data_IF_732955678040
#
_entry.id   IF_732955678040
#
_cell.length_a   1.000
_cell.length_b   1.000
_cell.length_c   1.000
_cell.angle_alpha   90.00
_cell.angle_beta   90.00
_cell.angle_gamma   90.00
#
_symmetry.space_group_name_H-M   'P 1'
#
loop_
_entity.id
_entity.type
_entity.pdbx_description
1 polymer ?
#
# COMPACT_ATOMS: atom_id res chain seq x y z
N UNK A 1 28.20 45.64 -3.34
CA UNK A 1 27.49 44.72 -3.70
C UNK A 1 27.67 43.58 -3.18
N UNK A 2 26.51 43.48 -2.73
CA UNK A 2 26.75 41.77 -1.83
C UNK A 2 26.50 41.13 -3.04
N UNK A 3 27.43 40.21 -3.46
CA UNK A 3 26.93 38.93 -3.87
C UNK A 3 26.26 37.98 -3.83
N UNK A 4 24.81 37.87 -4.78
CA UNK A 4 24.06 37.19 -4.38
C UNK A 4 24.87 35.50 -4.27
N UNK A 5 24.31 35.17 -2.86
CA UNK A 5 24.28 33.62 -3.04
C UNK A 5 23.24 32.64 -3.49
N UNK A 6 23.98 32.34 -4.54
CA UNK A 6 22.84 31.49 -5.63
C UNK A 6 22.20 30.09 -4.74
N UNK A 7 21.12 30.58 -4.04
CA UNK A 7 20.50 29.40 -2.62
C UNK A 7 20.33 28.20 -3.99
N UNK A 8 20.51 27.01 -3.49
CA UNK A 8 20.83 25.86 -3.77
C UNK A 8 19.17 25.26 -3.65
N UNK A 9 18.07 24.58 -4.45
CA UNK A 9 17.04 23.84 -4.52
C UNK A 9 17.49 22.42 -3.28
N UNK A 10 16.84 22.70 -1.87
CA UNK A 10 16.42 21.78 -1.07
C UNK A 10 15.11 20.87 -0.85
N UNK A 11 15.64 20.06 -0.53
CA UNK A 11 14.11 19.10 -0.49
C UNK A 11 14.10 18.64 0.90
N UNK A 12 12.69 18.78 1.65
CA UNK A 12 12.45 17.89 3.03
C UNK A 12 11.07 16.89 2.30
N UNK A 13 11.03 16.08 3.42
CA UNK A 13 10.65 14.94 3.13
C UNK A 13 9.62 14.04 4.35
N UNK A 14 8.46 14.39 4.22
CA UNK A 14 7.74 13.46 5.34
C UNK A 14 6.83 12.57 4.41
N UNK A 15 6.57 11.11 5.18
CA UNK A 15 5.74 10.01 4.94
C UNK A 15 4.73 10.11 5.77
N UNK A 16 3.33 10.09 6.10
CA UNK A 16 2.36 9.63 6.76
C UNK A 16 2.54 8.36 7.38
N UNK A 17 3.01 8.20 8.50
CA UNK A 17 2.65 6.95 9.24
C UNK A 17 1.17 6.47 9.77
N UNK A 18 0.56 5.44 9.17
CA UNK A 18 -0.43 4.79 9.98
C UNK A 18 -0.14 3.90 11.34
N UNK A 19 -0.69 4.41 12.43
CA UNK A 19 -0.57 3.96 13.44
C UNK A 19 -0.11 2.24 13.92
N UNK A 20 -0.54 1.75 13.05
CA UNK A 20 -0.45 0.28 13.16
C UNK A 20 1.04 -0.13 12.55
N UNK A 21 2.06 -0.62 13.42
CA UNK A 21 2.80 -2.12 13.11
C UNK A 21 3.99 -1.52 12.43
N UNK A 22 5.15 -2.26 12.83
CA UNK A 22 6.49 -2.26 12.38
C UNK A 22 6.06 -2.50 10.57
N UNK A 23 7.03 -1.62 10.08
CA UNK A 23 6.67 -1.43 8.67
C UNK A 23 6.68 -3.02 7.48
N UNK A 24 5.87 -3.03 7.16
CA UNK A 24 5.49 -4.52 6.06
C UNK A 24 6.61 -4.12 4.93
N UNK A 25 6.92 -5.83 4.58
CA UNK A 25 7.76 -5.69 2.98
C UNK A 25 7.36 -4.63 1.98
N UNK A 26 7.79 -4.02 1.32
CA UNK A 26 7.29 -2.97 0.45
C UNK A 26 6.72 -1.57 0.37
N UNK A 27 6.33 -1.33 1.90
CA UNK A 27 5.66 -0.25 2.19
C UNK A 27 6.64 0.74 1.62
N UNK A 28 6.10 1.63 1.36
CA UNK A 28 6.60 3.07 1.47
C UNK A 28 6.65 3.67 2.63
N UNK A 29 7.33 4.49 3.16
CA UNK A 29 7.78 4.79 4.66
C UNK A 29 8.66 6.20 4.98
N UNK A 30 8.58 6.98 5.37
CA UNK A 30 10.15 8.04 5.78
C UNK A 30 11.02 7.20 5.85
N UNK A 31 11.16 5.80 6.62
CA UNK A 31 12.46 5.25 6.81
C UNK A 31 12.56 4.41 5.75
N UNK A 32 11.96 3.56 4.88
CA UNK A 32 12.14 3.35 3.60
C UNK A 32 12.79 4.23 2.57
N UNK A 33 12.17 5.17 2.32
CA UNK A 33 13.28 5.80 1.56
C UNK A 33 14.27 7.11 1.58
N UNK A 34 14.49 6.88 2.90
CA UNK A 34 15.84 7.11 4.14
C UNK A 34 16.99 6.29 3.65
N UNK A 35 16.62 5.07 3.18
CA UNK A 35 17.69 3.68 2.62
C UNK A 35 18.40 4.25 1.52
N UNK A 36 19.93 3.60 1.70
CA UNK A 36 20.41 3.59 0.17
C UNK A 36 20.17 4.05 -1.07
N UNK A 37 20.08 3.86 -2.12
CA UNK A 37 19.41 3.91 -3.40
C UNK A 37 19.79 2.56 -4.30
N UNK A 38 20.83 1.92 -3.75
CA UNK A 38 20.84 0.22 -3.75
C UNK A 38 20.20 -0.82 -3.00
N UNK A 39 19.39 0.06 -2.13
CA UNK A 39 18.32 -0.73 -1.42
C UNK A 39 16.91 -0.45 -1.13
N UNK A 40 16.78 0.40 -2.41
CA UNK A 40 15.57 0.86 -3.12
C UNK A 40 15.03 2.12 -2.24
N UNK A 41 16.20 3.05 -1.98
CA UNK A 41 15.66 4.35 -1.08
C UNK A 41 15.78 5.85 -2.21
N UNK A 42 14.99 6.88 -1.93
CA UNK A 42 15.32 7.57 -2.33
C UNK A 42 13.60 8.18 -3.01
N UNK A 43 13.63 9.14 -3.52
CA UNK A 43 12.35 9.50 -4.34
C UNK A 43 12.79 10.19 -5.66
N UNK A 44 11.87 10.19 -6.86
CA UNK A 44 12.41 10.80 -8.31
C UNK A 44 11.41 12.22 -8.38
N UNK A 45 12.27 13.32 -9.17
CA UNK A 45 11.59 14.39 -8.95
C UNK A 45 11.79 15.10 -10.45
N UNK A 46 10.57 15.39 -10.79
CA UNK A 46 10.52 15.92 -12.00
C UNK A 46 10.10 17.91 -11.69
N UNK A 47 10.70 19.01 -12.25
CA UNK A 47 10.67 20.00 -11.93
C UNK A 47 10.59 20.78 -13.59
N UNK A 48 9.52 21.83 -13.77
CA UNK A 48 9.39 22.42 -15.10
C UNK A 48 9.86 24.13 -14.51
N UNK A 49 10.49 24.64 -15.58
CA UNK A 49 10.58 25.81 -15.57
C UNK A 49 9.73 26.47 -16.59
N UNK A 50 9.23 27.48 -16.12
CA UNK A 50 8.05 28.04 -17.24
C UNK A 50 8.34 29.84 -17.24
N UNK A 51 9.22 30.07 -17.09
CA UNK A 51 9.22 31.29 -16.76
C UNK A 51 8.29 32.22 -16.17
N UNK A 52 7.89 33.29 -16.56
CA UNK A 52 6.94 34.12 -16.00
C UNK A 52 5.30 33.49 -16.41
N UNK A 53 5.27 32.38 -17.32
CA UNK A 53 3.56 32.10 -16.86
C UNK A 53 3.84 30.72 -16.16
N UNK A 54 2.28 31.11 -15.94
CA UNK A 54 1.85 29.76 -14.79
C UNK A 54 2.13 28.41 -15.55
N UNK A 55 2.27 27.55 -14.86
CA UNK A 55 2.29 25.96 -15.23
C UNK A 55 0.88 25.33 -16.26
N UNK A 56 -0.04 26.25 -15.87
CA UNK A 56 -1.18 25.72 -16.63
C UNK A 56 -0.92 26.52 -17.92
N UNK A 57 -0.86 27.70 -18.13
CA UNK A 57 -0.25 28.68 -19.04
C UNK A 57 0.38 27.96 -20.19
N UNK A 58 2.00 27.41 -19.09
CA UNK A 58 2.82 27.54 -20.00
C UNK A 58 2.32 25.46 -20.42
N UNK A 59 2.00 25.05 -20.30
CA UNK A 59 0.83 23.36 -20.83
C UNK A 59 0.00 23.86 -21.82
N UNK A 60 -0.70 24.83 -22.10
CA UNK A 60 -1.33 25.13 -23.45
C UNK A 60 -0.22 25.37 -24.54
N UNK A 61 0.95 26.07 -23.68
CA UNK A 61 1.99 26.31 -24.78
C UNK A 61 2.99 25.74 -25.37
N UNK A 62 2.43 24.50 -24.84
CA UNK A 62 3.60 23.20 -24.78
C UNK A 62 4.98 23.54 -24.28
N UNK A 63 5.14 24.62 -23.39
CA UNK A 63 6.14 24.65 -22.48
C UNK A 63 6.47 23.84 -21.13
N UNK A 64 5.65 23.12 -20.48
CA UNK A 64 5.59 21.98 -19.84
C UNK A 64 6.35 20.87 -19.85
N UNK A 65 7.18 21.22 -20.22
CA UNK A 65 8.23 20.06 -20.38
C UNK A 65 9.19 19.59 -19.35
N UNK A 66 9.50 18.58 -18.41
CA UNK A 66 10.59 18.28 -17.54
C UNK A 66 12.33 18.80 -17.82
N UNK A 67 12.17 20.43 -18.08
CA UNK A 67 13.12 20.97 -18.51
C UNK A 67 14.44 21.52 -17.59
N UNK A 68 13.86 21.37 -16.20
CA UNK A 68 14.81 21.58 -15.40
C UNK A 68 15.31 20.92 -13.98
N UNK A 69 14.43 19.82 -13.49
CA UNK A 69 14.59 18.12 -13.72
C UNK A 69 14.03 17.22 -14.25
N UNK A 70 14.03 16.17 -14.23
CA UNK A 70 13.67 15.07 -14.97
C UNK A 70 14.39 13.84 -14.28
N UNK A 71 13.60 13.34 -13.83
CA UNK A 71 13.41 11.80 -12.92
C UNK A 71 14.53 12.44 -12.04
N UNK A 72 14.54 13.14 -11.25
CA UNK A 72 16.13 13.48 -10.77
C UNK A 72 15.78 12.49 -9.35
N UNK A 73 16.91 11.28 -9.24
CA UNK A 73 17.03 10.98 -7.76
C UNK A 73 17.46 11.66 -6.98
N UNK A 74 16.69 11.24 -5.42
CA UNK A 74 16.91 12.47 -4.62
C UNK A 74 17.14 11.13 -3.37
N UNK A 75 18.45 11.39 -2.50
CA UNK A 75 18.63 10.11 -1.38
C UNK A 75 19.25 10.79 -0.66
N UNK A 76 18.84 10.42 0.55
CA UNK A 76 19.70 10.67 2.09
C UNK A 76 20.49 10.10 2.62
N UNK A 77 21.39 11.14 2.89
CA UNK A 77 23.33 10.14 2.94
C UNK A 77 23.48 10.78 4.87
N UNK A 78 21.80 10.38 5.54
CA UNK A 78 22.08 10.14 7.02
C UNK A 78 22.33 11.53 7.59
N UNK A 79 22.02 12.57 7.00
CA UNK A 79 22.15 13.83 7.53
C UNK A 79 20.73 14.96 6.42
N UNK A 80 20.84 15.07 5.44
CA UNK A 80 20.40 15.95 4.49
C UNK A 80 19.90 14.71 3.23
N UNK A 81 18.78 15.55 2.41
CA UNK A 81 18.42 15.28 0.94
C UNK A 81 19.49 15.70 -0.05
N UNK A 82 20.34 14.41 -0.68
CA UNK A 82 21.11 15.43 -1.72
C UNK A 82 21.02 14.45 -2.39
N UNK A 83 20.92 15.36 -3.88
CA UNK A 83 21.08 15.24 -5.30
C UNK A 83 22.05 15.46 -6.42
N UNK A 84 22.50 15.09 -7.29
CA UNK A 84 23.51 15.41 -8.55
C UNK A 84 23.38 15.26 -9.77
N UNK A 85 23.05 16.56 -10.76
CA UNK A 85 23.50 17.78 -10.24
C UNK A 85 22.87 18.54 -9.38
N UNK A 86 23.00 19.35 -8.22
CA UNK A 86 22.60 20.38 -7.77
C UNK A 86 22.19 21.51 -8.48
N UNK A 87 20.98 21.77 -8.25
CA UNK A 87 20.24 22.94 -8.85
C UNK A 87 19.91 23.98 -8.09
N UNK A 88 19.50 25.49 -8.86
CA UNK A 88 19.42 26.67 -7.99
C UNK A 88 18.20 27.38 -8.77
N UNK A 89 17.88 28.14 -7.43
CA UNK A 89 16.45 28.83 -7.59
C UNK A 89 17.03 29.66 -9.01
N UNK A 90 16.26 29.96 -9.96
CA UNK A 90 15.98 30.83 -11.21
C UNK A 90 16.51 32.02 -10.51
N UNK A 91 17.34 33.03 -11.21
CA UNK A 91 17.34 34.11 -10.69
C UNK A 91 16.98 35.01 -9.62
N UNK A 92 17.54 35.37 -8.43
CA UNK A 92 16.62 36.07 -7.67
C UNK A 92 16.46 37.47 -7.39
N UNK A 93 17.34 37.61 -8.74
CA UNK A 93 17.01 39.42 -8.72
C UNK A 93 17.33 39.46 -10.91
N UNK A 94 16.40 40.56 -10.79
CA UNK A 94 15.80 40.77 -12.33
C UNK A 94 16.88 41.53 -12.87
N UNK A 95 17.35 41.78 -14.22
CA UNK A 95 18.07 42.23 -15.06
C UNK A 95 17.18 43.18 -14.98
N UNK A 96 17.33 44.49 -14.61
CA UNK A 96 16.29 45.91 -14.78
C UNK A 96 14.93 45.99 -14.59
N UNK A 97 14.80 44.66 -14.16
CA UNK A 97 12.99 45.69 -12.77
C UNK A 97 13.40 45.71 -11.53
N UNK A 98 12.76 46.75 -10.91
CA UNK A 98 12.21 47.23 -9.70
C UNK A 98 12.68 45.73 -8.83
N UNK A 99 13.25 45.45 -7.57
CA UNK A 99 13.52 44.48 -6.91
C UNK A 99 12.28 44.02 -6.66
N UNK A 100 11.62 43.01 -6.67
CA UNK A 100 10.40 42.76 -6.33
C UNK A 100 9.61 41.75 -7.61
N UNK A 101 10.10 42.39 -8.92
CA UNK A 101 8.86 41.56 -9.67
C UNK A 101 9.38 40.56 -10.71
N UNK A 102 10.16 39.26 -9.90
CA UNK A 102 10.53 38.17 -10.47
C UNK A 102 9.76 37.06 -10.11
N UNK A 103 9.01 36.64 -11.85
CA UNK A 103 8.28 35.90 -11.70
C UNK A 103 8.46 34.38 -12.25
N UNK A 104 9.77 34.29 -12.06
CA UNK A 104 10.19 32.93 -12.83
C UNK A 104 9.87 31.27 -11.87
N UNK A 105 9.30 31.18 -12.38
CA UNK A 105 8.55 29.60 -11.73
C UNK A 105 9.07 27.95 -12.23
N UNK A 106 9.00 27.68 -10.58
CA UNK A 106 9.36 26.18 -10.74
C UNK A 106 7.48 25.78 -10.14
N UNK A 107 7.30 24.24 -11.02
CA UNK A 107 6.63 23.71 -10.72
C UNK A 107 7.21 22.03 -10.27
N UNK A 108 6.93 21.08 -8.90
CA UNK A 108 7.69 20.44 -8.76
C UNK A 108 6.48 19.25 -8.19
N UNK A 109 6.77 18.25 -8.96
CA UNK A 109 6.03 17.08 -8.56
C UNK A 109 7.40 15.49 -8.40
N UNK A 110 7.32 14.56 -7.47
CA UNK A 110 7.70 13.79 -7.20
C UNK A 110 6.83 12.55 -6.98
N UNK A 111 7.44 11.48 -6.75
CA UNK A 111 6.87 9.93 -6.45
C UNK A 111 8.39 8.93 -5.38
N UNK A 112 7.67 8.56 -5.23
CA UNK A 112 8.70 7.60 -4.20
C UNK A 112 7.95 5.87 -4.42
N UNK A 113 8.50 4.76 -4.39
CA UNK A 113 10.20 5.01 -4.39
C UNK A 113 10.57 5.52 -5.76
N UNK A 114 11.85 5.56 -5.94
CA UNK A 114 12.68 6.41 -6.96
C UNK A 114 12.51 4.82 -7.50
N UNK A 115 13.22 4.92 -9.25
CA UNK A 115 12.82 4.27 -10.18
C UNK A 115 13.75 4.91 -10.68
N UNK A 116 15.17 4.43 -11.39
CA UNK A 116 15.90 5.43 -12.39
C UNK A 116 15.63 5.03 -13.59
N UNK A 117 15.59 3.57 -13.74
CA UNK A 117 14.79 3.19 -15.37
C UNK A 117 13.59 2.26 -14.75
N UNK A 118 12.55 2.25 -15.39
CA UNK A 118 11.00 1.55 -14.78
C UNK A 118 12.13 -0.28 -15.68
N UNK A 119 11.47 -0.78 -15.04
CA UNK A 119 11.53 -2.14 -15.58
C UNK A 119 10.89 -3.47 -14.78
N UNK A 120 10.13 -4.55 -15.33
CA UNK A 120 10.12 -5.30 -14.75
C UNK A 120 8.35 -5.63 -14.89
N UNK A 121 7.38 -6.49 -14.46
CA UNK A 121 6.19 -7.10 -15.54
C UNK A 121 5.24 -6.36 -14.28
N UNK A 122 5.10 -5.85 -13.03
CA UNK A 122 4.85 -5.63 -11.51
C UNK A 122 5.30 -4.55 -11.28
N UNK A 123 4.57 -3.51 -10.29
CA UNK A 123 5.04 -2.49 -9.01
C UNK A 123 5.33 -1.44 -10.30
N UNK A 124 6.12 -0.17 -10.27
CA UNK A 124 6.22 0.63 -10.76
C UNK A 124 7.16 0.11 -12.06
N UNK A 125 6.19 0.47 -13.83
CA UNK A 125 6.48 -0.60 -15.07
C UNK A 125 6.94 0.83 -15.86
N UNK A 126 7.04 1.91 -15.65
CA UNK A 126 7.27 2.89 -16.59
C UNK A 126 7.04 4.76 -15.96
N UNK A 127 8.11 5.31 -16.53
CA UNK A 127 8.17 6.73 -16.00
C UNK A 127 7.67 7.67 -17.41
N UNK A 128 7.26 9.21 -17.06
CA UNK A 128 6.79 9.50 -18.50
C UNK A 128 8.23 10.05 -19.17
N UNK A 129 8.50 10.24 -20.14
CA UNK A 129 9.93 9.99 -21.21
C UNK A 129 9.95 11.77 -20.59
N UNK A 130 11.22 11.96 -21.11
CA UNK A 130 11.86 13.21 -20.53
C UNK A 130 11.71 14.27 -21.85
N UNK A 131 11.30 13.91 -23.33
CA UNK A 131 10.58 14.31 -24.05
C UNK A 131 8.57 14.75 -24.18
N UNK A 132 8.51 14.37 -23.36
CA UNK A 132 7.11 14.11 -23.21
C UNK A 132 6.31 15.76 -23.35
N UNK A 133 6.19 15.91 -24.40
CA UNK A 133 5.37 17.24 -25.04
C UNK A 133 4.39 17.61 -24.19
N UNK A 134 4.61 18.64 -23.55
CA UNK A 134 2.97 19.50 -23.31
C UNK A 134 2.44 18.58 -22.07
N UNK A 135 2.94 17.95 -20.74
CA UNK A 135 2.26 16.66 -20.16
C UNK A 135 3.03 16.60 -18.76
N UNK A 136 2.15 16.29 -17.80
CA UNK A 136 2.30 16.11 -16.31
C UNK A 136 3.15 15.01 -16.70
N UNK A 137 3.95 15.19 -15.48
CA UNK A 137 4.87 13.82 -15.34
C UNK A 137 3.90 12.60 -14.87
N UNK A 138 3.89 11.71 -14.96
CA UNK A 138 3.34 10.01 -14.68
C UNK A 138 4.43 9.15 -14.23
N UNK A 139 3.71 8.20 -13.77
CA UNK A 139 3.96 6.58 -13.41
C UNK A 139 3.47 5.86 -14.41
N UNK A 140 3.80 4.83 -14.49
CA UNK A 140 2.72 3.74 -14.70
C UNK A 140 2.98 2.80 -13.72
N UNK A 141 1.26 2.01 -13.46
CA UNK A 141 2.23 0.82 -12.55
C UNK A 141 1.16 -0.32 -12.87
N UNK A 142 1.26 -1.57 -12.39
CA UNK A 142 1.15 -2.90 -12.83
C UNK A 142 0.81 -3.36 -11.06
N UNK A 143 -0.27 -3.96 -10.68
CA UNK A 143 -0.72 -4.80 -9.82
C UNK A 143 0.01 -5.73 -9.65
N UNK A 144 1.01 -5.86 -8.28
CA UNK A 144 1.33 -7.55 -8.33
C UNK A 144 0.07 -8.69 -7.78
N UNK A 145 0.21 -9.43 -8.29
CA UNK A 145 -0.58 -10.82 -7.73
C UNK A 145 0.14 -11.51 -6.46
N UNK A 146 1.00 -11.29 -6.47
CA UNK A 146 2.43 -12.16 -5.16
C UNK A 146 2.40 -10.56 -3.98
N UNK A 147 2.19 -11.07 -2.93
CA UNK A 147 2.46 -9.91 -1.87
C UNK A 147 3.84 -9.82 -1.66
N UNK A 148 4.54 -10.62 -1.94
CA UNK A 148 6.54 -10.57 -1.86
C UNK A 148 7.08 -9.62 -3.05
N UNK A 149 5.99 -8.72 -4.04
CA UNK A 149 6.02 -8.12 -5.31
C UNK A 149 5.66 -7.04 -5.08
N UNK A 150 5.19 -6.83 -4.15
CA UNK A 150 4.24 -5.27 -4.22
C UNK A 150 5.45 -4.39 -3.84
N UNK A 151 4.90 -2.99 -4.47
CA UNK A 151 5.51 -1.85 -4.17
C UNK A 151 4.72 -0.77 -3.89
N UNK A 152 4.81 -0.21 -2.84
CA UNK A 152 4.01 0.77 -2.34
C UNK A 152 4.19 2.09 -3.35
N UNK A 153 3.21 2.25 -4.16
CA UNK A 153 3.58 3.79 -5.06
C UNK A 153 2.95 5.42 -4.19
N UNK A 154 3.91 5.62 -3.99
CA UNK A 154 3.23 7.37 -3.25
C UNK A 154 3.87 8.44 -4.38
N UNK A 155 2.66 9.60 -4.04
CA UNK A 155 3.48 10.71 -5.05
C UNK A 155 3.83 12.03 -3.78
N UNK A 156 3.83 13.00 -4.41
CA UNK A 156 4.40 14.30 -3.35
C UNK A 156 2.79 15.21 -3.63
N UNK A 157 2.89 15.81 -2.32
CA UNK A 157 1.97 17.52 -2.35
C UNK A 157 2.14 18.35 -1.13
N UNK A 158 2.03 19.14 -1.46
CA UNK A 158 2.34 20.43 -0.48
C UNK A 158 1.33 19.79 0.54
N UNK A 159 2.24 19.83 1.74
CA UNK A 159 1.73 19.66 3.51
C UNK A 159 0.26 20.57 3.74
N UNK A 160 -0.02 21.82 3.38
CA UNK A 160 -0.52 22.95 3.53
C UNK A 160 -1.88 22.42 2.98
N UNK A 161 -2.32 21.99 1.74
CA UNK A 161 -3.35 21.88 0.52
C UNK A 161 -3.48 20.67 -0.43
N UNK A 162 -2.82 19.71 -0.32
CA UNK A 162 -2.26 18.47 -0.71
C UNK A 162 -2.63 18.16 -1.79
N UNK A 163 -2.21 19.33 -3.18
CA UNK A 163 -1.62 19.85 -4.05
C UNK A 163 -0.23 19.75 -4.21
N UNK A 164 0.29 19.33 -5.81
CA UNK A 164 1.56 19.60 -5.98
C UNK A 164 1.88 21.10 -5.80
N UNK A 165 3.61 21.31 -5.64
CA UNK A 165 4.47 22.80 -5.57
C UNK A 165 4.37 23.05 -6.64
N UNK A 166 3.40 23.74 -7.08
CA UNK A 166 3.13 24.40 -8.16
C UNK A 166 3.48 26.26 -8.12
N UNK A 167 3.90 26.58 -9.26
CA UNK A 167 4.22 27.91 -9.55
C UNK A 167 5.23 28.42 -8.52
N UNK A 168 5.71 27.86 -8.17
CA UNK A 168 6.74 28.88 -6.71
C UNK A 168 7.68 29.75 -7.46
N UNK A 169 7.95 30.33 -6.88
CA UNK A 169 8.76 31.34 -6.90
C UNK A 169 9.97 31.80 -5.83
N UNK A 170 11.67 32.02 -6.07
CA UNK A 170 11.83 31.96 -5.00
C UNK A 170 11.77 32.40 -3.77
N UNK A 171 10.63 33.75 -3.67
CA UNK A 171 10.18 34.44 -2.82
C UNK A 171 9.21 34.57 -2.24
N UNK A 172 8.79 33.05 -2.84
CA UNK A 172 7.67 32.24 -2.02
C UNK A 172 7.96 31.22 -1.13
N UNK A 173 8.94 30.67 -1.25
CA UNK A 173 9.10 29.13 -1.26
C UNK A 173 10.62 29.60 0.04
N UNK A 174 10.36 29.58 1.00
CA UNK A 174 11.67 29.77 2.20
C UNK A 174 12.20 28.61 2.73
N UNK A 175 13.43 28.15 2.55
CA UNK A 175 14.18 27.01 2.99
C UNK A 175 13.64 26.25 1.74
N UNK A 176 14.07 24.50 2.05
CA UNK A 176 13.37 23.86 1.48
C UNK A 176 11.89 23.37 0.40
N UNK A 177 11.79 22.93 -0.74
CA UNK A 177 10.78 22.12 -0.85
C UNK A 177 10.43 21.12 -0.40
N UNK A 178 9.22 21.39 0.55
CA UNK A 178 8.57 20.05 1.69
C UNK A 178 7.74 19.19 1.11
N UNK A 179 7.79 18.10 0.50
CA UNK A 179 7.41 16.67 0.25
C UNK A 179 6.43 16.01 1.22
N UNK A 180 5.15 16.39 1.12
CA UNK A 180 4.26 15.08 1.92
C UNK A 180 3.91 14.02 0.70
N UNK A 181 4.83 12.84 1.25
CA UNK A 181 4.12 12.15 0.46
C UNK A 181 2.83 10.93 0.74
N UNK A 182 1.99 11.04 -0.04
CA UNK A 182 0.46 10.09 0.03
C UNK A 182 0.62 8.47 -0.93
N UNK A 183 0.54 7.61 0.00
CA UNK A 183 -0.01 6.48 -0.93
C UNK A 183 -1.13 6.54 -2.08
N UNK A 184 -0.71 6.47 -2.86
CA UNK A 184 -1.70 6.48 -4.21
C UNK A 184 -2.25 5.25 -4.55
N UNK A 185 -2.12 4.23 -3.99
CA UNK A 185 -2.70 2.89 -3.81
C UNK A 185 -3.99 2.45 -2.43
N UNK A 186 -4.68 2.02 -3.03
CA UNK A 186 -5.42 1.46 -1.46
C UNK A 186 -3.88 0.11 -1.03
N UNK A 187 -4.40 -0.61 0.11
CA UNK A 187 -3.80 -1.50 0.84
C UNK A 187 -4.48 -2.46 1.19
N UNK A 188 -4.70 -3.65 0.97
CA UNK A 188 -5.35 -4.78 1.40
C UNK A 188 -4.81 -5.51 2.08
N UNK A 189 -5.03 -6.05 3.29
CA UNK A 189 -4.72 -6.70 4.34
C UNK A 189 -5.52 -8.61 4.42
N UNK A 190 -4.89 -9.11 4.42
CA UNK A 190 -5.46 -10.52 4.53
C UNK A 190 -5.34 -10.84 6.25
N UNK A 191 -6.43 -10.62 7.07
CA UNK A 191 -5.98 -11.48 8.41
C UNK A 191 -6.83 -12.67 8.30
N UNK A 192 -5.99 -13.77 9.38
CA UNK A 192 -6.51 -15.02 9.27
C UNK A 192 -6.90 -15.39 11.15
N UNK A 193 -7.97 -15.72 11.68
CA UNK A 193 -8.23 -16.51 12.83
C UNK A 193 -8.92 -17.82 12.85
N UNK A 194 -8.97 -18.51 14.15
CA UNK A 194 -9.71 -19.47 13.85
C UNK A 194 -10.76 -19.43 15.17
N UNK A 195 -12.09 -19.97 14.81
CA UNK A 195 -13.28 -19.95 15.87
C UNK A 195 -13.36 -21.66 16.13
N UNK A 196 -12.90 -21.64 16.83
CA UNK A 196 -13.25 -23.19 17.37
C UNK A 196 -14.67 -23.01 18.18
N UNK A 197 -15.35 -23.86 17.78
CA UNK A 197 -16.94 -23.68 18.75
C UNK A 197 -16.45 -24.32 19.75
N UNK A 198 -16.70 -23.25 20.95
CA UNK A 198 -16.96 -23.61 22.32
C UNK A 198 -17.07 -24.78 22.93
N UNK A 199 -15.85 -25.48 23.04
CA UNK A 199 -15.94 -26.77 24.69
C UNK A 199 -16.25 -25.81 25.38
N UNK A 200 -17.96 -25.58 25.61
CA UNK A 200 -17.88 -25.14 26.63
C UNK A 200 -17.49 -25.32 28.17
N UNK A 201 -16.81 -24.96 28.74
CA UNK A 201 -16.39 -25.21 30.11
C UNK A 201 -17.38 -24.05 30.86
N UNK A 202 -18.26 -24.36 31.27
CA UNK A 202 -19.74 -23.61 32.27
C UNK A 202 -19.76 -22.19 31.56
N UNK A 203 -20.96 -21.96 31.90
CA UNK A 203 -21.19 -20.22 31.35
C UNK A 203 -20.92 -19.26 31.81
N UNK A 204 -20.36 -18.41 30.72
CA UNK A 204 -19.81 -17.38 30.70
C UNK A 204 -18.35 -16.75 30.77
N UNK A 205 -17.45 -17.80 30.60
CA UNK A 205 -16.33 -17.86 30.51
C UNK A 205 -15.83 -18.70 29.25
N UNK A 206 -15.34 -17.27 28.18
CA UNK A 206 -14.68 -17.72 26.98
C UNK A 206 -13.29 -17.64 27.31
N UNK A 207 -12.56 -19.00 28.13
CA UNK A 207 -11.32 -18.82 27.95
C UNK A 207 -10.56 -19.26 26.27
N UNK A 208 -9.76 -18.64 26.08
CA UNK A 208 -9.02 -18.32 25.18
C UNK A 208 -7.84 -19.16 24.94
N UNK A 209 -7.63 -20.08 25.95
CA UNK A 209 -6.96 -21.23 26.24
C UNK A 209 -7.14 -22.52 25.82
N UNK A 210 -8.39 -22.86 25.24
CA UNK A 210 -8.92 -23.99 25.41
C UNK A 210 -8.83 -24.14 23.17
N UNK A 211 -7.94 -24.28 22.92
CA UNK A 211 -7.74 -24.82 21.62
C UNK A 211 -7.80 -26.32 21.61
N UNK A 212 -8.27 -27.39 21.05
CA UNK A 212 -8.31 -28.76 21.20
C UNK A 212 -7.08 -29.14 21.28
N UNK A 213 -5.93 -29.50 21.96
CA UNK A 213 -4.49 -29.62 21.37
C UNK A 213 -4.68 -31.11 20.73
N UNK A 214 -5.89 -31.71 20.18
CA UNK A 214 -5.96 -32.82 19.37
C UNK A 214 -6.22 -32.36 17.69
N UNK A 215 -6.57 -31.11 17.54
CA UNK A 215 -7.19 -30.57 16.68
C UNK A 215 -6.09 -29.20 16.07
N UNK A 216 -6.01 -29.85 14.68
CA UNK A 216 -5.02 -28.45 14.03
C UNK A 216 -5.73 -28.00 12.67
N UNK A 217 -5.22 -27.00 12.69
CA UNK A 217 -6.14 -26.03 10.99
C UNK A 217 -4.55 -26.30 10.35
N UNK A 218 -4.66 -26.23 9.01
CA UNK A 218 -3.54 -26.05 8.17
C UNK A 218 -3.82 -25.50 7.21
N UNK A 219 -3.46 -23.91 6.83
CA UNK A 219 -4.18 -23.30 5.45
C UNK A 219 -3.16 -23.55 4.65
N UNK A 220 -3.60 -24.25 3.50
CA UNK A 220 -2.51 -24.37 1.96
C UNK A 220 -2.45 -23.21 1.11
N UNK A 221 -3.66 -22.77 0.75
CA UNK A 221 -4.19 -20.90 0.75
C UNK A 221 -4.95 -20.83 0.12
N UNK A 222 -5.01 -18.61 0.43
CA UNK A 222 -5.94 -18.15 0.65
C UNK A 222 -5.98 -17.34 -1.13
N UNK A 223 -6.91 -17.59 -2.35
CA UNK A 223 -7.14 -17.17 -3.23
C UNK A 223 -8.56 -16.24 -3.05
N UNK A 224 -8.25 -15.06 -3.88
CA UNK A 224 -9.40 -13.73 -3.65
C UNK A 224 -9.40 -13.31 -5.05
N UNK A 225 -10.16 -13.61 -5.54
CA UNK A 225 -10.69 -13.18 -6.85
C UNK A 225 -11.96 -12.20 -7.20
N UNK A 226 -11.22 -11.67 -8.63
CA UNK A 226 -12.61 -10.29 -8.87
C UNK A 226 -11.81 -10.05 -9.65
N UNK A 227 -12.83 -8.64 -10.41
CA UNK A 227 -12.56 -7.86 -11.43
C UNK A 227 -11.63 -6.87 -10.77
N UNK A 228 -10.46 -6.61 -11.08
CA UNK A 228 -9.57 -5.42 -10.71
C UNK A 228 -9.09 -4.83 -12.01
N UNK A 229 -8.73 -3.97 -11.85
CA UNK A 229 -7.67 -2.64 -12.46
C UNK A 229 -6.16 -3.69 -12.40
N UNK A 230 -5.28 -4.21 -13.86
CA UNK A 230 -4.73 -4.80 -14.01
C UNK A 230 -3.38 -3.73 -13.99
N UNK A 231 -3.42 -2.53 -14.51
CA UNK A 231 -3.19 -1.28 -14.66
C UNK A 231 -2.93 0.05 -14.26
N UNK A 232 -2.49 0.84 -14.54
CA UNK A 232 -2.81 2.58 -14.48
C UNK A 232 -1.64 3.65 -14.66
N UNK A 233 -2.26 4.74 -15.23
CA UNK A 233 -0.95 5.38 -15.13
C UNK A 233 -1.40 6.79 -14.52
N UNK A 234 -0.78 6.78 -13.25
CA UNK A 234 -0.59 7.80 -12.13
C UNK A 234 0.04 9.14 -12.69
N UNK A 235 -0.83 10.04 -12.97
CA UNK A 235 -0.88 11.60 -13.06
C UNK A 235 -0.24 12.03 -11.59
N UNK A 236 1.16 12.96 -11.66
CA UNK A 236 1.64 13.33 -10.74
C UNK A 236 0.84 14.44 -10.10
N UNK A 237 0.44 15.48 -11.28
CA UNK A 237 -0.38 16.47 -10.98
C UNK A 237 -1.76 16.03 -10.52
N UNK A 238 -2.34 16.35 -9.12
CA UNK A 238 -3.66 16.06 -8.88
C UNK A 238 -4.75 17.08 -8.84
N UNK A 239 -5.39 16.82 -9.54
CA UNK A 239 -6.79 17.76 -10.28
C UNK A 239 -7.80 18.21 -8.36
N UNK A 240 -7.67 17.04 -7.45
CA UNK A 240 -8.62 17.23 -5.93
C UNK A 240 -7.39 17.17 -4.85
N UNK A 241 -7.29 17.90 -4.04
CA UNK A 241 -6.62 17.70 -2.78
C UNK A 241 -6.15 16.10 -2.80
N UNK A 242 -4.77 15.71 -2.05
CA UNK A 242 -5.20 14.48 -1.93
C UNK A 242 -5.36 13.40 -2.15
N UNK A 243 -6.01 13.31 -3.44
CA UNK A 243 -6.94 12.49 -4.11
C UNK A 243 -5.67 11.99 -5.47
N UNK A 244 -5.35 10.71 -5.15
CA UNK A 244 -4.48 10.12 -6.52
C UNK A 244 -5.41 10.57 -8.40
N UNK A 245 -4.16 10.65 -9.02
CA UNK A 245 -5.11 11.34 -10.32
C UNK A 245 -4.51 9.79 -10.81
N UNK A 246 -5.21 8.42 -10.85
CA UNK A 246 -5.03 8.22 -11.68
C UNK A 246 -5.94 7.77 -13.03
N UNK A 247 -5.43 7.20 -14.09
CA UNK A 247 -5.95 6.82 -15.85
C UNK A 247 -6.00 5.09 -15.42
N UNK A 248 -6.90 4.74 -14.88
CA UNK A 248 -6.91 2.46 -15.26
C UNK A 248 -7.23 2.65 -16.77
N UNK A 249 -6.49 0.89 -16.99
CA UNK A 249 -6.96 0.23 -17.63
C UNK A 249 -8.31 -0.20 -17.65
N UNK A 250 -8.89 -1.45 -18.38
CA UNK A 250 -9.90 -1.79 -18.08
C UNK A 250 -10.17 -2.92 -17.27
N UNK A 251 -10.50 -3.27 -16.22
CA UNK A 251 -10.87 -3.93 -15.13
C UNK A 251 -10.87 -5.46 -15.56
N UNK A 252 -10.38 -6.43 -15.54
CA UNK A 252 -10.48 -7.52 -15.90
C UNK A 252 -10.56 -8.81 -14.72
N UNK A 253 -10.63 -9.85 -14.59
CA UNK A 253 -10.13 -10.79 -13.57
C UNK A 253 -8.91 -10.98 -13.42
N UNK A 254 -8.57 -10.86 -12.03
CA UNK A 254 -7.40 -10.92 -11.08
C UNK A 254 -7.70 -12.09 -9.88
N UNK A 255 -6.44 -12.72 -9.59
CA UNK A 255 -6.65 -13.33 -8.25
C UNK A 255 -5.19 -13.10 -7.51
N UNK A 256 -5.63 -12.72 -6.53
CA UNK A 256 -4.36 -12.58 -5.61
C UNK A 256 -4.18 -13.54 -4.64
N UNK A 257 -3.10 -14.08 -4.38
CA UNK A 257 -2.84 -15.48 -4.14
C UNK A 257 -1.98 -15.05 -2.88
N UNK A 258 -2.22 -15.97 -1.81
CA UNK A 258 -1.20 -16.50 -0.38
C UNK A 258 -1.41 -17.54 -0.11
N UNK A 259 0.04 -18.09 -0.65
CA UNK A 259 0.45 -19.16 -0.40
C UNK A 259 0.83 -19.53 1.03
N UNK A 260 0.58 -20.95 1.14
CA UNK A 260 1.30 -21.67 3.03
C UNK A 260 2.45 -20.78 3.18
N UNK A 261 3.32 -20.36 2.49
CA UNK A 261 4.70 -20.30 3.24
C UNK A 261 4.31 -18.47 3.53
N UNK A 262 3.56 -17.87 2.93
CA UNK A 262 3.53 -16.43 3.67
C UNK A 262 2.17 -16.65 4.61
N UNK A 263 1.70 -17.66 5.05
CA UNK A 263 0.54 -17.81 6.02
C UNK A 263 1.09 -17.34 7.19
N UNK A 264 2.47 -17.78 7.71
CA UNK A 264 2.97 -18.20 8.95
C UNK A 264 3.84 -16.80 8.91
N UNK A 265 4.41 -15.89 8.29
CA UNK A 265 4.90 -14.78 8.03
C UNK A 265 3.98 -13.49 8.28
N UNK A 266 2.56 -13.85 6.90
CA UNK A 266 2.24 -12.90 7.06
C UNK A 266 0.59 -12.93 7.58
N UNK A 267 0.33 -13.52 7.68
CA UNK A 267 -1.08 -14.07 8.49
C UNK A 267 -0.85 -13.78 10.01
N UNK A 268 -1.42 -13.23 10.98
CA UNK A 268 -1.23 -13.15 12.65
C UNK A 268 -1.75 -14.18 12.69
N UNK A 269 -1.42 -15.70 12.66
CA UNK A 269 -1.44 -17.01 12.92
C UNK A 269 -0.25 -17.38 14.05
N UNK A 270 -0.91 -18.21 15.22
CA UNK A 270 -0.15 -18.38 16.03
C UNK A 270 0.89 -20.01 15.48
N UNK A 271 1.68 -20.07 15.35
CA UNK A 271 2.24 -21.29 15.22
C UNK A 271 2.68 -22.06 17.27
N UNK A 272 1.61 -23.04 17.19
CA UNK A 272 2.22 -23.90 18.04
C UNK A 272 3.18 -25.01 17.81
N UNK A 273 4.04 -24.64 18.78
CA UNK A 273 5.54 -25.14 18.24
C UNK A 273 5.43 -27.17 18.34
N UNK A 274 4.25 -28.00 17.91
CA UNK A 274 4.23 -29.20 18.18
C UNK A 274 4.59 -29.59 16.72
N UNK A 275 6.04 -30.37 17.25
CA UNK A 275 6.44 -31.76 16.22
C UNK A 275 5.81 -32.43 15.93
N UNK A 276 4.30 -32.90 16.62
CA UNK A 276 3.80 -34.17 16.40
C UNK A 276 2.32 -34.51 16.04
N UNK A 277 2.37 -33.34 15.08
CA UNK A 277 1.85 -33.65 14.09
C UNK A 277 1.83 -34.19 12.63
N UNK A 278 1.39 -35.35 11.52
CA UNK A 278 2.12 -35.53 10.80
C UNK A 278 2.34 -34.63 9.69
N UNK A 279 3.18 -34.66 9.00
CA UNK A 279 3.44 -33.89 7.38
C UNK A 279 2.21 -33.72 6.65
N UNK A 280 1.63 -33.47 5.92
CA UNK A 280 0.02 -33.59 4.78
C UNK A 280 1.17 -33.61 3.88
N UNK A 281 0.71 -34.58 2.96
CA UNK A 281 1.54 -34.68 1.83
C UNK A 281 1.04 -33.65 0.77
N UNK A 282 2.17 -33.05 0.40
CA UNK A 282 1.61 -31.28 -0.67
C UNK A 282 1.68 -30.53 -0.15
N UNK A 283 1.74 -30.47 1.17
CA UNK A 283 1.77 -29.01 2.06
C UNK A 283 2.67 -28.94 2.42
N UNK A 284 3.58 -28.06 2.02
CA UNK A 284 5.10 -27.75 2.81
C UNK A 284 4.36 -26.98 3.61
N UNK A 285 5.07 -27.57 5.12
CA UNK A 285 4.93 -27.11 6.54
C UNK A 285 5.32 -25.32 6.54
N UNK A 286 3.84 -24.81 7.15
CA UNK A 286 3.51 -24.21 8.30
C UNK A 286 2.48 -24.50 9.51
N UNK A 287 2.91 -25.19 10.58
CA UNK A 287 1.87 -25.27 11.25
C UNK A 287 0.86 -24.31 12.04
N UNK A 288 0.28 -23.38 11.33
CA UNK A 288 -0.87 -22.69 11.55
C UNK A 288 -1.73 -22.82 12.83
N UNK A 289 -1.51 -22.59 13.77
CA UNK A 289 -2.29 -22.78 14.48
C UNK A 289 -3.24 -21.54 14.50
N UNK A 290 -4.68 -21.80 14.41
CA UNK A 290 -5.32 -20.64 13.98
C UNK A 290 -6.16 -20.13 15.72
N UNK A 291 -5.64 -19.14 16.07
CA UNK A 291 -5.98 -18.16 17.05
C UNK A 291 -7.45 -17.80 17.46
N UNK A 292 -8.28 -17.92 18.68
CA UNK A 292 -9.10 -17.31 19.01
C UNK A 292 -8.77 -16.42 20.01
N UNK A 293 -8.41 -14.96 19.41
CA UNK A 293 -7.72 -13.89 20.66
C UNK A 293 -6.89 -12.83 19.79
N UNK A 294 -6.00 -11.86 20.45
CA UNK A 294 -5.51 -10.57 19.50
C UNK A 294 -4.46 -11.54 18.86
N UNK A 295 -4.76 -10.79 17.64
CA UNK A 295 -3.36 -11.59 16.87
C UNK A 295 -1.99 -11.46 17.20
N UNK A 296 -0.74 -12.04 17.51
CA UNK A 296 0.57 -11.65 17.31
C UNK A 296 0.85 -10.82 16.69
N UNK A 297 1.58 -9.42 17.10
CA UNK A 297 2.21 -8.35 15.98
C UNK A 297 3.24 -9.36 15.33
N UNK A 298 3.23 -8.97 13.64
CA UNK A 298 3.88 -9.10 12.41
C UNK A 298 4.85 -8.57 12.23
N UNK A 299 6.54 -9.04 12.07
CA UNK A 299 6.92 -8.01 11.67
C UNK A 299 7.61 -7.91 10.45
N UNK A 300 6.64 -8.70 9.74
CA UNK A 300 7.20 -8.46 8.08
C UNK A 300 5.19 -9.25 7.94
N UNK A 301 4.95 -7.56 7.50
CA UNK A 301 3.38 -8.08 7.16
C UNK A 301 3.06 -8.12 5.91
N UNK A 302 2.69 -8.87 5.35
CA UNK A 302 2.62 -8.96 3.74
C UNK A 302 1.22 -8.30 3.19
N UNK A 303 1.16 -7.73 1.79
CA UNK A 303 -0.05 -6.96 2.15
C UNK A 303 -0.43 -7.01 0.19
N UNK A 304 -1.66 -6.83 -0.34
CA UNK A 304 -1.50 -6.67 -1.62
C UNK A 304 -1.81 -4.94 -1.57
N UNK A 305 -1.54 -4.62 -2.89
CA UNK A 305 -1.89 -3.09 -3.39
C UNK A 305 -3.01 -3.36 -4.41
N UNK A 306 -4.11 -2.80 -4.36
CA UNK A 306 -5.43 -2.32 -5.00
C UNK A 306 -5.48 -0.97 -5.86
N UNK A 307 -5.42 -1.00 -7.17
CA UNK A 307 -5.20 0.29 -7.84
C UNK A 307 -6.79 1.36 -7.26
N UNK A 308 -6.87 2.29 -6.84
CA UNK A 308 -7.67 2.54 -6.60
C UNK A 308 -9.30 2.98 -7.68
N UNK A 309 -10.36 2.73 -6.96
CA UNK A 309 -11.42 2.83 -7.81
C UNK A 309 -12.91 3.73 -7.67
N UNK A 310 -12.86 5.21 -6.95
CA UNK A 310 -14.17 5.51 -6.30
C UNK A 310 -15.39 5.19 -6.94
N UNK A 311 -16.39 5.32 -6.25
CA UNK A 311 -17.62 5.04 -6.30
C UNK A 311 -17.83 3.85 -7.24
N UNK A 312 -17.38 2.71 -7.30
CA UNK A 312 -17.43 1.06 -7.88
C UNK A 312 -17.43 0.30 -7.00
N UNK A 313 -18.45 -0.05 -6.87
CA UNK A 313 -18.33 -1.44 -6.07
C UNK A 313 -17.56 -2.67 -6.10
N UNK A 314 -17.39 -3.21 -5.52
CA UNK A 314 -15.93 -4.68 -6.28
C UNK A 314 -16.65 -5.83 -5.14
N UNK A 315 -16.75 -6.95 -5.76
CA UNK A 315 -17.23 -8.00 -5.61
C UNK A 315 -16.02 -9.32 -5.29
N UNK A 316 -15.33 -9.50 -4.38
CA UNK A 316 -14.27 -10.50 -4.22
C UNK A 316 -14.73 -11.71 -4.05
N UNK A 317 -14.40 -12.81 -4.75
CA UNK A 317 -14.19 -14.15 -4.19
C UNK A 317 -13.00 -14.74 -3.50
N UNK A 318 -13.35 -14.57 -1.94
CA UNK A 318 -12.60 -15.51 -1.04
C UNK A 318 -12.77 -17.01 -1.15
N UNK A 319 -11.35 -18.01 -1.42
CA UNK A 319 -11.30 -19.26 -1.68
C UNK A 319 -10.49 -19.66 -0.47
N UNK A 320 -10.80 -20.27 0.39
CA UNK A 320 -9.82 -20.56 1.57
C UNK A 320 -9.74 -21.85 1.01
N UNK A 321 -8.65 -22.73 1.12
CA UNK A 321 -8.07 -24.31 1.14
C UNK A 321 -7.10 -24.49 2.54
N UNK A 322 -8.05 -25.43 3.45
CA UNK A 322 -7.00 -25.82 4.67
C UNK A 322 -7.50 -27.15 4.88
N UNK A 323 -6.70 -27.34 5.80
CA UNK A 323 -7.28 -29.16 6.35
C UNK A 323 -6.94 -29.00 7.68
N UNK A 324 -8.17 -30.14 8.43
CA UNK A 324 -8.49 -30.00 9.73
C UNK A 324 -7.70 -31.34 10.01
N UNK A 325 -7.07 -31.50 10.79
CA UNK A 325 -6.26 -32.61 10.91
C UNK A 325 -6.63 -32.99 12.92
N UNK A 326 -7.49 -33.61 13.30
CA UNK A 326 -7.70 -34.36 14.40
C UNK A 326 -6.70 -35.49 15.02
N UNK A 327 -6.00 -35.77 16.14
CA UNK A 327 -5.61 -36.82 16.48
C UNK A 327 -6.51 -37.65 17.44
N UNK A 328 -7.02 -39.04 17.39
CA UNK A 328 -8.29 -39.79 17.81
C UNK A 328 -7.62 -41.05 17.87
N UNK A 329 -7.11 -41.75 19.31
CA UNK A 329 -6.47 -43.16 19.34
C UNK A 329 -7.33 -44.03 18.92
N UNK A 330 -8.95 -44.13 18.60
CA UNK A 330 -9.88 -45.18 17.93
C UNK A 330 -10.01 -44.80 16.38
N UNK A 331 -8.83 -43.73 15.84
CA UNK A 331 -9.13 -44.12 14.38
C UNK A 331 -7.62 -44.93 14.19
N UNK A 332 -8.12 -45.57 12.82
CA UNK A 332 -7.12 -46.03 12.31
C UNK A 332 -5.82 -45.42 11.82
N UNK A 333 -4.63 -45.68 12.59
CA UNK A 333 -3.23 -44.61 12.41
C UNK A 333 -3.54 -43.81 13.58
N UNK A 334 -4.47 -43.55 14.45
CA UNK A 334 -4.71 -42.51 15.36
C UNK A 334 -4.80 -40.96 14.85
N UNK A 335 -5.11 -40.83 13.59
CA UNK A 335 -5.48 -39.59 12.97
C UNK A 335 -6.32 -39.90 11.83
N UNK A 336 -6.96 -38.66 12.04
CA UNK A 336 -7.76 -37.91 11.11
C UNK A 336 -7.43 -36.37 10.13
N UNK A 337 -7.30 -36.72 9.22
CA UNK A 337 -6.97 -35.16 8.13
C UNK A 337 -8.35 -34.86 6.89
N UNK A 338 -8.61 -33.64 7.22
CA UNK A 338 -9.91 -33.67 6.42
C UNK A 338 -9.27 -32.35 5.36
N UNK A 339 -9.40 -32.27 4.35
CA UNK A 339 -9.32 -31.25 3.23
C UNK A 339 -10.47 -30.64 3.22
N UNK A 340 -10.73 -29.16 3.47
CA UNK A 340 -11.80 -28.29 3.46
C UNK A 340 -11.57 -26.83 2.47
N UNK A 341 -12.21 -26.41 1.15
CA UNK A 341 -11.88 -26.11 0.34
C UNK A 341 -13.80 -24.79 0.39
N UNK A 342 -13.43 -24.12 1.21
CA UNK A 342 -14.57 -23.19 1.04
C UNK A 342 -14.57 -21.73 0.53
N UNK A 343 -15.69 -21.48 -0.08
CA UNK A 343 -15.67 -20.21 -1.37
C UNK A 343 -16.48 -19.18 -1.32
N UNK A 344 -16.79 -18.03 -0.51
CA UNK A 344 -17.34 -16.88 -0.67
C UNK A 344 -17.43 -16.08 -0.75
N UNK A 345 -18.17 -14.84 -1.48
CA UNK A 345 -18.03 -13.31 -1.87
C UNK A 345 -18.12 -12.83 -0.67
N UNK A 346 -17.53 -11.49 -0.53
CA UNK A 346 -17.60 -10.10 -0.08
C UNK A 346 -17.54 -9.26 -0.82
N UNK A 347 -18.53 -7.85 -0.89
CA UNK A 347 -18.25 -6.73 -1.31
C UNK A 347 -17.80 -5.40 -0.77
N UNK A 348 -16.83 -4.61 -1.18
CA UNK A 348 -16.32 -3.55 -0.77
C UNK A 348 -17.06 -2.32 -2.08
N UNK A 349 -17.89 -1.42 -1.52
CA UNK A 349 -18.72 -0.15 -1.99
C UNK A 349 -17.56 0.68 -3.03
N UNK A 350 -16.15 0.79 -2.55
CA UNK A 350 -14.86 1.17 -3.48
C UNK A 350 -13.80 1.11 -2.78
N UNK A 351 -12.62 1.30 -3.55
CA UNK A 351 -11.50 0.94 -3.17
C UNK A 351 -10.75 2.62 -2.96
N UNK A 352 -10.20 2.98 -2.75
CA UNK A 352 -9.50 4.67 -2.20
C UNK A 352 -8.42 4.67 -2.23
N UNK A 353 -7.45 5.44 -2.77
CA UNK A 353 -6.14 5.81 -2.26
C UNK A 353 -5.94 6.11 -0.66
N UNK A 354 -4.71 5.53 -0.22
CA UNK A 354 -4.40 6.28 0.91
C UNK A 354 -5.26 5.32 2.43
N UNK A 355 -6.22 4.37 1.91
CA UNK A 355 -6.88 3.66 2.50
C UNK A 355 -6.65 1.82 2.95
N UNK A 356 -6.71 1.87 3.77
CA UNK A 356 -5.96 0.06 4.07
C UNK A 356 -7.83 -0.73 4.51
N UNK A 357 -7.68 -1.97 3.55
CA UNK A 357 -8.95 -2.61 3.68
C UNK A 357 -8.59 -3.94 4.23
N UNK A 358 -9.38 -4.29 5.61
CA UNK A 358 -8.52 -5.67 6.18
C UNK A 358 -9.78 -6.38 5.64
N UNK A 359 -9.42 -7.77 5.49
CA UNK A 359 -10.02 -8.89 4.87
C UNK A 359 -9.49 -9.99 6.61
N UNK A 360 -10.66 -10.08 7.41
CA UNK A 360 -10.52 -11.03 8.13
C UNK A 360 -11.13 -12.39 7.97
N UNK A 361 -10.55 -13.51 7.51
CA UNK A 361 -10.89 -14.70 7.07
C UNK A 361 -11.33 -15.36 8.46
N UNK A 362 -12.39 -15.86 9.40
CA UNK A 362 -12.24 -16.99 10.16
C UNK A 362 -12.98 -18.16 9.93
N UNK A 363 -11.60 -18.87 10.36
CA UNK A 363 -11.66 -20.33 9.88
C UNK A 363 -12.54 -21.30 10.91
N UNK A 364 -14.01 -21.60 11.04
CA UNK A 364 -14.18 -23.02 11.77
C UNK A 364 -13.54 -24.25 11.28
N UNK A 365 -13.85 -25.60 11.84
CA UNK A 365 -13.54 -26.92 11.52
C UNK A 365 -14.52 -27.31 10.46
N UNK A 366 -15.27 -26.49 10.05
CA UNK A 366 -16.28 -26.74 8.34
C UNK A 366 -16.83 -25.55 8.18
N UNK A 367 -16.81 -24.14 8.31
CA UNK A 367 -17.07 -23.08 8.18
C UNK A 367 -15.97 -21.85 7.52
N UNK A 368 -16.52 -20.73 7.39
CA UNK A 368 -15.64 -19.29 7.08
C UNK A 368 -16.29 -18.55 7.36
N UNK A 369 -16.22 -17.43 7.93
CA UNK A 369 -16.58 -16.49 8.25
C UNK A 369 -15.52 -15.09 7.77
N UNK A 370 -16.27 -14.44 6.87
CA UNK A 370 -15.42 -13.40 6.44
C UNK A 370 -15.63 -11.89 7.32
N UNK A 371 -15.04 -10.90 7.22
CA UNK A 371 -15.33 -9.53 7.75
C UNK A 371 -14.35 -8.50 6.85
N UNK A 372 -14.99 -7.37 7.32
CA UNK A 372 -14.00 -6.26 6.31
C UNK A 372 -13.91 -5.67 7.40
N UNK A 373 -13.11 -4.57 7.21
CA UNK A 373 -12.86 -3.27 7.77
C UNK A 373 -12.00 -2.11 6.68
N UNK A 374 -12.15 -1.13 7.36
CA UNK A 374 -11.53 0.16 6.55
C UNK A 374 -10.77 1.03 7.93
N UNK A 375 -9.63 1.40 7.16
CA UNK A 375 -8.94 2.01 8.07
C UNK A 375 -8.07 3.16 6.97
N UNK A 376 -7.60 4.90 7.83
CA UNK A 376 -6.75 5.75 6.67
C UNK A 376 -5.31 5.13 7.01
N UNK A 377 -4.76 5.18 5.52
CA UNK A 377 -2.77 4.97 5.73
C UNK A 377 -2.15 6.14 5.65
N UNK A 378 -2.83 7.29 5.48
CA UNK A 378 -2.53 8.41 5.25
C UNK A 378 -2.36 9.15 6.49
N UNK A 379 -3.37 8.98 7.95
CA UNK A 379 -3.36 9.61 8.38
C UNK A 379 -3.13 8.88 9.98
N UNK A 380 -2.63 9.41 10.80
CA UNK A 380 -2.58 8.84 12.61
C UNK A 380 -3.85 8.25 13.11
N UNK A 381 -4.64 9.03 12.23
CA UNK A 381 -6.30 8.85 13.17
C UNK A 381 -6.88 7.97 12.43
N UNK A 382 -7.12 6.78 13.32
CA UNK A 382 -8.08 5.66 12.63
C UNK A 382 -9.74 5.86 12.38
N UNK A 383 -10.41 5.84 12.09
CA UNK A 383 -11.14 6.18 11.90
C UNK A 383 -12.41 4.49 11.10
N UNK A 384 -12.14 3.86 12.35
CA UNK A 384 -12.97 2.50 12.10
C UNK A 384 -14.62 2.66 11.47
N UNK A 385 -14.70 2.45 10.16
CA UNK A 385 -16.11 1.89 9.86
C UNK A 385 -15.64 0.94 9.65
N UNK A 386 -16.60 0.21 10.29
CA UNK A 386 -17.49 -1.15 10.39
C UNK A 386 -18.50 -1.22 8.94
N UNK A 387 -17.69 -1.81 8.35
CA UNK A 387 -18.83 -2.26 7.23
C UNK A 387 -19.01 -3.55 8.10
N UNK A 388 -20.91 -3.57 8.65
CA UNK A 388 -21.42 -4.64 8.91
C UNK A 388 -21.81 -5.65 7.42
N UNK A 389 -21.24 -6.69 7.37
CA UNK A 389 -21.46 -7.69 6.62
C UNK A 389 -22.84 -8.21 7.42
N UNK A 390 -23.70 -8.44 6.50
CA UNK A 390 -24.93 -9.14 6.96
C UNK A 390 -24.81 -10.51 7.92
N UNK A 391 -24.99 -10.47 8.96
CA UNK A 391 -24.42 -11.28 9.83
C UNK A 391 -25.93 -12.57 9.65
N UNK A 392 -25.49 -13.64 9.17
CA UNK A 392 -26.59 -14.38 9.08
C UNK A 392 -26.72 -14.40 10.26
N UNK A 393 -28.31 -14.07 10.90
CA UNK A 393 -28.48 -14.69 12.23
C UNK A 393 -29.13 -16.11 11.67
N UNK A 394 -28.83 -17.38 11.66
CA UNK A 394 -29.30 -18.33 11.91
C UNK A 394 -30.97 -18.04 12.61
N UNK A 395 -32.10 -18.37 12.22
CA UNK A 395 -33.23 -18.19 12.44
C UNK A 395 -33.47 -19.06 13.43
N UNK A 396 -33.91 -17.98 14.67
CA UNK A 396 -34.49 -18.36 15.94
C UNK A 396 -35.39 -19.01 15.88
N UNK A 397 -35.52 -20.56 15.46
CA UNK A 397 -36.62 -21.31 15.29
C UNK A 397 -37.75 -21.05 16.98
N UNK A 398 -38.91 -20.20 16.54
CA UNK A 398 -39.86 -20.14 17.38
C UNK A 398 -40.43 -21.59 18.10
N UNK A 399 -40.92 -21.32 19.23
CA UNK A 399 -41.40 -22.16 19.88
C UNK A 399 -42.73 -22.15 19.84
#
# INVERSE_FOLDING_TARGET
>A
KVASVDEAIGFGVYVPKAVSKAGATGQTTTTSIQRAQDAGGGFGVFTYYTDDQTYAEAAEAEKNKPNFMYNQGVFYNSTAWEYNPVKYWPNEYGSGASSGDRTDRLSFFAYAPYVSEASGDEGITAIAPANNAAGDPNVTYVLATDPTKVVDLCWAVDAADGFPWIDKTKQTVTGDVNFRFLHALARFNVNVRGYFDDVRSTEGAVSTDDVDENTKITIEKIEIAGSLYPSGVLNLNNSVASTANWTLTTAEPKTLTIANSDVATSLRATVNGESSFPTIAGVTKTNVNVYTGEAPVVTDEKYFTILPNANETKTLTVKVTYYVTTRDANLDGGISCVKNVIQKDITFDEFLNGKIYNLNVVLGLTTVKLEATVENWDTETTTDKDVDLPVNTAGTAGA
#
